data_IF_675842428714
#
_entry.id   IF_675842428714
#
_cell.length_a   1.000
_cell.length_b   1.000
_cell.length_c   1.000
_cell.angle_alpha   90.00
_cell.angle_beta   90.00
_cell.angle_gamma   90.00
#
_symmetry.space_group_name_H-M   'P 1'
#
loop_
_entity.id
_entity.type
_entity.pdbx_description
1 polymer ?
#
# COMPACT_ATOMS: atom_id res chain seq x y z
N UNK A 1 3.71 21.92 -11.81
CA UNK A 1 3.77 22.97 -11.06
C UNK A 1 3.02 23.38 -10.40
N UNK A 2 3.41 23.75 -9.10
CA UNK A 2 2.63 24.08 -7.72
C UNK A 2 2.10 25.07 -7.41
N UNK A 3 0.29 25.09 -7.71
CA UNK A 3 0.21 26.61 -8.03
C UNK A 3 0.67 27.58 -6.92
N UNK A 4 1.36 27.19 -5.48
CA UNK A 4 0.91 27.99 -4.61
C UNK A 4 2.86 28.45 -4.10
N UNK A 5 3.15 29.49 -3.21
CA UNK A 5 4.63 29.20 -2.36
C UNK A 5 5.17 28.06 -1.88
N UNK A 6 6.42 28.17 -1.84
CA UNK A 6 6.91 27.13 -0.88
C UNK A 6 6.30 27.31 0.24
N UNK A 7 6.14 28.48 0.89
CA UNK A 7 5.69 28.71 2.54
C UNK A 7 4.13 27.83 2.30
N UNK A 8 3.28 27.90 1.18
CA UNK A 8 2.16 27.37 1.32
C UNK A 8 2.18 26.15 0.89
N UNK A 9 3.20 25.37 0.39
CA UNK A 9 3.51 23.97 0.16
C UNK A 9 3.74 23.39 1.25
N UNK A 10 4.83 23.98 2.35
CA UNK A 10 5.14 23.36 3.53
C UNK A 10 4.28 23.34 5.40
N UNK A 11 2.98 24.56 4.51
CA UNK A 11 1.82 24.75 5.98
C UNK A 11 0.81 23.56 5.02
N UNK A 12 0.82 23.39 3.55
CA UNK A 12 -0.09 22.01 3.53
C UNK A 12 0.33 20.89 3.82
N UNK A 13 1.77 20.47 4.02
CA UNK A 13 2.28 19.41 4.37
C UNK A 13 2.31 19.09 5.92
N UNK A 14 2.81 20.18 6.85
CA UNK A 14 2.30 20.13 8.36
C UNK A 14 0.49 19.68 8.02
N UNK A 15 -0.38 20.33 7.72
CA UNK A 15 -2.12 19.89 7.76
C UNK A 15 -2.19 18.90 7.72
N UNK A 16 -1.14 18.02 6.60
CA UNK A 16 -1.35 16.70 6.02
C UNK A 16 -0.64 15.76 7.22
N UNK A 17 0.28 16.18 7.50
CA UNK A 17 1.13 15.45 8.36
C UNK A 17 0.02 15.20 9.82
N UNK A 18 -0.70 16.59 10.19
CA UNK A 18 -1.36 16.77 11.38
C UNK A 18 -2.57 15.31 11.06
N UNK A 19 -3.40 15.89 9.92
CA UNK A 19 -4.88 15.01 9.66
C UNK A 19 -4.56 13.22 9.73
N UNK A 20 -2.92 12.88 9.23
CA UNK A 20 -2.43 11.60 9.46
C UNK A 20 -2.22 11.13 11.01
N UNK A 21 -2.06 12.22 11.64
CA UNK A 21 -1.68 11.75 12.92
C UNK A 21 -2.90 11.34 13.80
N UNK A 22 -3.91 12.76 13.60
CA UNK A 22 -4.93 12.89 14.49
C UNK A 22 -5.92 11.36 14.24
N UNK A 23 -6.44 11.36 12.79
CA UNK A 23 -6.98 10.43 11.96
C UNK A 23 -6.41 8.80 11.66
N UNK A 24 -5.61 8.46 11.51
CA UNK A 24 -4.56 7.25 11.14
C UNK A 24 -3.50 7.05 11.81
N UNK A 25 -3.49 7.34 13.59
CA UNK A 25 -2.63 6.93 13.97
C UNK A 25 -2.62 6.00 15.07
N UNK A 26 -3.85 4.91 14.61
CA UNK A 26 -3.93 4.10 15.37
C UNK A 26 -4.48 3.03 14.26
N UNK A 27 -4.52 2.48 13.15
CA UNK A 27 -4.63 1.98 12.11
C UNK A 27 -3.35 1.65 11.50
N UNK A 28 -3.23 0.01 12.33
CA UNK A 28 -2.67 -0.51 11.09
C UNK A 28 -2.89 -0.19 9.94
N UNK A 29 -1.74 -0.24 8.63
CA UNK A 29 -1.60 -0.30 7.28
C UNK A 29 -2.22 -1.55 6.80
N UNK A 30 -3.54 -1.01 6.12
CA UNK A 30 -4.29 -2.08 5.65
C UNK A 30 -3.95 -3.17 4.62
N UNK A 31 -2.53 -2.22 4.14
CA UNK A 31 -1.31 -3.43 3.39
C UNK A 31 -0.57 -4.17 3.94
N UNK A 32 -0.39 -3.87 5.19
CA UNK A 32 0.33 -4.47 6.16
C UNK A 32 -0.44 -5.68 6.56
N UNK A 33 -1.35 -5.55 6.91
CA UNK A 33 -2.54 -6.57 7.51
C UNK A 33 -2.78 -7.56 6.47
N UNK A 34 -3.23 -6.98 5.32
CA UNK A 34 -3.56 -8.42 4.19
C UNK A 34 -2.59 -8.99 4.15
N UNK A 35 -1.21 -8.37 3.85
CA UNK A 35 0.13 -8.82 3.69
C UNK A 35 0.24 -10.06 4.38
N UNK A 36 0.27 -9.55 5.78
CA UNK A 36 0.93 -10.40 7.27
C UNK A 36 -0.11 -11.71 7.54
N UNK A 37 -1.40 -10.92 7.02
CA UNK A 37 -2.45 -12.37 7.50
C UNK A 37 -2.59 -12.96 6.09
N UNK A 38 -2.10 -12.62 5.13
CA UNK A 38 -2.44 -13.85 4.00
C UNK A 38 -2.32 -15.48 4.30
N UNK A 39 -2.88 -16.07 3.80
CA UNK A 39 -2.53 -17.17 3.38
C UNK A 39 -1.23 -17.52 2.83
N UNK A 40 -0.47 -18.81 3.03
CA UNK A 40 1.07 -19.18 2.40
C UNK A 40 0.80 -19.26 0.86
N UNK A 41 -0.37 -19.42 0.20
CA UNK A 41 -0.78 -19.76 -1.09
C UNK A 41 -0.86 -18.04 -2.01
N UNK A 42 -1.70 -17.07 -1.08
CA UNK A 42 -2.14 -15.87 -1.52
C UNK A 42 -0.46 -15.24 -1.13
N UNK A 43 0.38 -14.96 -0.50
CA UNK A 43 1.32 -14.68 -0.11
C UNK A 43 2.27 -14.73 -0.89
N UNK A 44 2.46 -16.12 -1.59
CA UNK A 44 3.34 -16.54 -3.08
C UNK A 44 2.68 -15.78 -4.02
N UNK A 45 1.40 -15.55 -4.15
CA UNK A 45 0.47 -15.03 -5.43
C UNK A 45 1.23 -13.53 -5.40
N UNK A 46 0.69 -13.07 -4.34
CA UNK A 46 0.87 -11.55 -3.92
C UNK A 46 2.32 -10.65 -4.77
N UNK A 47 3.57 -11.85 -3.98
CA UNK A 47 4.90 -11.82 -4.37
C UNK A 47 5.24 -11.81 -5.43
N UNK A 48 4.66 -13.23 -6.43
CA UNK A 48 4.66 -13.56 -7.76
C UNK A 48 4.38 -11.95 -8.68
N UNK A 49 3.04 -11.92 -8.05
CA UNK A 49 2.67 -10.40 -8.79
C UNK A 49 3.13 -9.24 -8.51
N UNK A 50 3.73 -8.86 -7.54
CA UNK A 50 4.54 -8.10 -7.50
C UNK A 50 6.04 -8.14 -7.70
N UNK A 51 6.55 -9.01 -8.55
CA UNK A 51 7.92 -9.14 -8.91
C UNK A 51 8.75 -9.41 -8.30
N UNK A 52 8.92 -9.88 -6.93
CA UNK A 52 8.99 -10.19 -5.66
C UNK A 52 9.57 -11.63 -5.81
N UNK A 53 10.49 -12.10 -4.99
CA UNK A 53 11.52 -13.45 -4.98
C UNK A 53 10.82 -14.34 -3.93
N UNK A 54 10.75 -15.13 -3.66
CA UNK A 54 10.21 -16.16 -3.09
C UNK A 54 10.58 -15.86 -1.47
N UNK A 55 11.76 -15.92 -0.94
CA UNK A 55 11.97 -15.10 0.39
C UNK A 55 11.22 -14.16 1.12
N UNK A 56 10.37 -13.57 0.17
CA UNK A 56 9.95 -12.49 1.11
C UNK A 56 8.20 -12.93 1.26
N UNK A 57 8.31 -13.89 1.10
CA UNK A 57 6.82 -14.41 1.77
C UNK A 57 6.92 -14.78 3.38
N UNK A 58 8.23 -14.85 3.62
CA UNK A 58 8.70 -15.48 5.06
C UNK A 58 8.80 -13.87 5.44
N UNK A 59 8.81 -13.00 5.40
CA UNK A 59 9.01 -11.84 5.90
C UNK A 59 7.82 -11.27 6.31
N UNK A 60 8.00 -10.70 7.56
CA UNK A 60 6.43 -9.62 7.53
C UNK A 60 6.85 -8.32 6.91
N UNK A 61 5.35 -7.52 6.70
CA UNK A 61 5.64 -6.22 5.84
C UNK A 61 6.39 -5.25 6.82
N UNK A 62 6.47 -4.83 8.05
CA UNK A 62 7.52 -4.37 8.90
C UNK A 62 8.99 -4.61 8.17
N UNK A 63 9.43 -5.75 7.64
CA UNK A 63 10.57 -6.36 7.74
C UNK A 63 10.97 -5.88 6.36
N UNK A 64 10.23 -5.79 5.26
CA UNK A 64 10.39 -5.44 4.04
C UNK A 64 11.15 -3.72 3.74
N UNK A 65 11.40 -3.36 2.68
CA UNK A 65 12.51 -2.17 2.73
C UNK A 65 10.89 -1.47 1.61
N UNK A 66 11.03 0.05 1.93
CA UNK A 66 10.16 0.50 1.24
C UNK A 66 9.56 0.73 -0.42
N UNK A 67 10.48 0.23 -0.96
CA UNK A 67 10.45 -0.27 -2.14
C UNK A 67 9.72 -1.79 -2.50
N UNK A 68 9.74 -2.68 -1.99
CA UNK A 68 8.67 -3.68 -2.04
C UNK A 68 7.73 -3.42 -1.33
N UNK A 69 7.36 -2.53 -0.10
CA UNK A 69 6.24 -2.62 0.32
C UNK A 69 5.16 -1.31 -0.57
N UNK A 70 5.94 -0.73 -1.27
CA UNK A 70 5.02 0.13 -2.93
C UNK A 70 4.97 -0.81 -3.67
N UNK A 71 5.87 -2.16 -3.94
CA UNK A 71 5.57 -2.96 -5.12
C UNK A 71 3.98 -3.47 -4.43
N UNK A 72 4.28 -4.37 -3.45
CA UNK A 72 3.15 -5.11 -2.97
C UNK A 72 2.02 -4.24 -3.35
N UNK A 73 2.05 -2.87 -2.00
CA UNK A 73 0.91 -2.05 -2.41
C UNK A 73 0.38 -2.00 -3.45
N UNK A 74 0.56 -1.40 -4.58
CA UNK A 74 0.91 -1.83 -6.47
C UNK A 74 -0.20 -2.77 -6.71
N UNK A 75 0.51 -4.33 -6.35
CA UNK A 75 0.32 -5.44 -6.86
C UNK A 75 -1.08 -5.99 -6.31
N UNK A 76 -1.77 -5.11 -4.65
CA UNK A 76 -3.03 -5.10 -4.24
C UNK A 76 -3.94 -4.48 -5.29
N UNK A 77 -3.69 -3.47 -5.18
CA UNK A 77 -4.33 -2.01 -5.95
C UNK A 77 -4.89 -2.40 -7.69
N UNK A 78 -3.60 -3.30 -8.50
CA UNK A 78 -3.74 -4.25 -9.63
C UNK A 78 -5.12 -5.12 -9.57
N UNK A 79 -5.12 -6.03 -8.82
CA UNK A 79 -5.55 -7.08 -8.41
C UNK A 79 -6.80 -6.51 -7.99
N UNK A 80 -7.27 -5.29 -6.99
CA UNK A 80 -8.43 -5.08 -6.72
C UNK A 80 -9.20 -4.54 -8.29
N UNK A 81 -8.51 -3.79 -8.58
CA UNK A 81 -8.74 -3.29 -10.18
C UNK A 81 -9.39 -4.50 -10.71
N UNK A 82 -8.93 -5.69 -10.98
CA UNK A 82 -8.64 -6.82 -11.99
C UNK A 82 -10.15 -7.54 -11.49
N UNK A 83 -10.35 -7.45 -10.01
CA UNK A 83 -11.48 -8.19 -9.94
C UNK A 83 -12.71 -7.26 -9.99
N UNK A 84 -12.64 -6.04 -10.07
CA UNK A 84 -13.61 -4.82 -10.24
C UNK A 84 -14.12 -5.20 -11.87
N UNK A 85 -13.45 -4.88 -12.89
CA UNK A 85 -13.86 -4.86 -13.96
C UNK A 85 -14.39 -6.51 -14.21
N UNK A 86 -13.97 -7.80 -13.67
CA UNK A 86 -14.37 -8.85 -13.74
C UNK A 86 -15.92 -9.57 -13.03
N UNK A 87 -16.37 -8.16 -12.25
CA UNK A 87 -17.59 -8.10 -11.54
C UNK A 87 -18.55 -7.58 -11.95
N UNK A 88 -18.00 -6.89 -12.99
CA UNK A 88 -18.82 -5.41 -13.43
C UNK A 88 -19.25 -4.81 -12.64
N UNK A 89 -18.65 -3.98 -11.63
CA UNK A 89 -18.54 -2.96 -10.96
C UNK A 89 -18.37 -2.03 -11.00
N UNK A 90 -17.39 -1.86 -12.22
CA UNK A 90 -17.03 -0.35 -13.30
C UNK A 90 -17.55 -0.60 -14.34
N UNK A 91 -18.88 -0.02 -14.22
CA UNK A 91 -19.89 0.60 -15.29
C UNK A 91 -20.30 1.81 -14.63
#
# INVERSE_FOLDING_TARGET
MFLGTEQQRQTGLRHIAHLKEIYFSQTKNPVEVIFDQASEKWKLTLCFHAGLKRHHTLLTYSQLNDEDKMKITQALLSLRHFTAIFKGELY
#
